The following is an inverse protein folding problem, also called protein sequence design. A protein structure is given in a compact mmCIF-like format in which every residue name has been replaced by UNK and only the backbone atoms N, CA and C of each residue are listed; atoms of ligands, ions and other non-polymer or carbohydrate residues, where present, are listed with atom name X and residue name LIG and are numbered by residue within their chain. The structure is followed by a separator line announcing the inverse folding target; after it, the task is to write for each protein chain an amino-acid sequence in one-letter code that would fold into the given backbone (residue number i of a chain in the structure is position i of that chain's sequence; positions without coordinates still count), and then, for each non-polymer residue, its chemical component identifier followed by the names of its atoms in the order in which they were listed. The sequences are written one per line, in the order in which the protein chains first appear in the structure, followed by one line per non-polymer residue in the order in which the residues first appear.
data_IF_971743890441
#
_entry.id   IF_971743890441
#
_cell.length_a   1.000
_cell.length_b   1.000
_cell.length_c   1.000
_cell.angle_alpha   90.00
_cell.angle_beta   90.00
_cell.angle_gamma   90.00
#
_symmetry.space_group_name_H-M   'P 1'
#
loop_
_entity.id
_entity.type
_entity.pdbx_description
1 polymer ?
#
# COMPACT_ATOMS: atom_id res chain seq x y z
N UNK A 1 9.27 -12.54 -4.52
CA UNK A 1 8.97 -12.58 -3.59
C UNK A 1 8.45 -11.22 -2.59
N UNK A 2 7.50 -11.53 -1.88
CA UNK A 2 6.95 -10.25 -1.65
C UNK A 2 7.95 -9.94 -0.48
N UNK A 3 8.18 -8.26 -0.24
CA UNK A 3 9.04 -8.09 1.29
C UNK A 3 8.19 -8.13 2.41
N UNK A 4 8.77 -9.06 3.30
CA UNK A 4 7.81 -8.45 4.57
C UNK A 4 7.67 -6.97 5.26
N UNK A 5 6.42 -6.76 5.78
CA UNK A 5 6.72 -5.64 6.23
C UNK A 5 7.58 -5.22 7.93
N UNK A 6 8.42 -4.38 8.06
CA UNK A 6 9.15 -4.78 9.34
C UNK A 6 9.34 -2.81 10.08
N UNK A 7 9.08 -2.78 10.98
CA UNK A 7 9.18 -1.45 11.96
C UNK A 7 10.13 -0.93 12.21
N UNK A 8 10.32 0.41 11.36
CA UNK A 8 11.47 0.69 11.32
C UNK A 8 12.16 1.12 10.33
N UNK A 9 11.88 0.34 9.19
CA UNK A 9 12.16 0.06 7.91
C UNK A 9 11.80 0.24 6.92
N UNK A 10 11.80 0.87 6.02
CA UNK A 10 11.16 1.15 4.36
C UNK A 10 9.85 0.56 4.38
N UNK A 11 8.52 0.74 4.14
CA UNK A 11 7.29 0.11 3.99
C UNK A 11 7.70 -0.39 2.42
N UNK A 12 7.37 -1.39 1.97
CA UNK A 12 7.28 -2.14 0.72
C UNK A 12 6.81 -1.59 -0.43
N UNK A 13 7.16 -1.59 -1.39
CA UNK A 13 6.88 -1.43 -2.34
C UNK A 13 5.21 -1.75 -2.65
N UNK A 14 4.15 -0.97 -2.69
CA UNK A 14 2.49 -1.18 -2.97
C UNK A 14 1.93 -0.49 -3.94
N UNK A 15 1.56 -1.17 -4.87
CA UNK A 15 0.94 -0.85 -6.49
C UNK A 15 -0.38 -1.25 -6.08
N UNK A 16 -1.36 -0.62 -6.45
CA UNK A 16 -3.04 -0.98 -6.03
C UNK A 16 -3.77 -0.33 -7.09
N UNK A 17 -5.03 -0.98 -7.49
CA UNK A 17 -5.82 0.03 -8.27
C UNK A 17 -7.04 0.42 -7.22
N UNK A 18 -7.22 1.63 -7.28
CA UNK A 18 -8.55 2.02 -7.25
C UNK A 18 -9.38 1.60 -7.03
N UNK A 19 -10.63 2.19 -6.83
CA UNK A 19 -12.17 1.92 -6.91
C UNK A 19 -12.38 1.89 -8.41
N UNK A 20 -11.95 3.49 -9.25
CA UNK A 20 -12.26 3.37 -10.50
C UNK A 20 -10.97 2.57 -11.07
N UNK A 21 -9.91 1.63 -10.93
CA UNK A 21 -9.18 1.11 -11.85
C UNK A 21 -7.96 2.07 -12.13
N UNK A 22 -7.89 2.94 -11.58
CA UNK A 22 -6.43 4.41 -11.62
C UNK A 22 -5.65 3.65 -10.43
N UNK A 23 -4.68 3.46 -11.31
CA UNK A 23 -3.12 3.23 -10.10
C UNK A 23 -2.83 4.13 -9.31
N UNK A 24 -3.00 3.20 -7.95
CA UNK A 24 -2.26 4.15 -6.66
C UNK A 24 -0.99 3.72 -6.51
N UNK A 25 0.38 4.13 -6.08
CA UNK A 25 1.20 3.78 -6.08
C UNK A 25 2.03 4.43 -4.05
N UNK A 26 2.07 3.55 -3.63
CA UNK A 26 2.47 3.82 -2.20
C UNK A 26 3.78 5.35 -2.41
N UNK A 27 4.53 4.97 -3.64
CA UNK A 27 5.86 6.07 -3.57
C UNK A 27 5.08 7.16 -4.07
N UNK A 28 4.19 7.72 -4.47
CA UNK A 28 3.27 8.68 -4.55
C UNK A 28 2.89 9.45 -3.66
N UNK A 29 3.00 9.04 -2.54
CA UNK A 29 2.49 9.44 -1.49
C UNK A 29 3.74 10.10 -0.58
N UNK A 30 5.06 10.47 -0.58
CA UNK A 30 5.90 10.78 0.04
C UNK A 30 5.55 11.86 0.36
N UNK A 31 6.21 12.27 1.74
CA UNK A 31 5.92 13.62 2.28
C UNK A 31 4.84 13.52 3.36
N UNK A 32 4.05 12.87 2.65
CA UNK A 32 2.73 12.49 3.72
C UNK A 32 2.84 11.01 5.00
N UNK A 33 2.43 11.04 5.91
CA UNK A 33 2.11 10.03 6.90
C UNK A 33 0.75 9.00 5.78
N UNK A 34 1.00 7.94 5.82
CA UNK A 34 0.22 6.98 5.19
C UNK A 34 -0.60 6.12 6.06
N UNK A 35 -1.21 5.29 5.97
CA UNK A 35 -2.21 4.32 7.12
C UNK A 35 -2.95 3.11 5.46
N UNK A 36 -2.67 1.95 5.88
CA UNK A 36 -2.84 1.54 4.60
C UNK A 36 -3.97 -0.15 5.62
N UNK A 37 -5.39 -0.46 5.18
CA UNK A 37 -6.03 -1.04 5.93
C UNK A 37 -6.42 -2.16 4.96
N UNK A 38 -5.90 -3.43 4.87
CA UNK A 38 -5.99 -4.60 4.49
C UNK A 38 -8.12 -5.01 5.56
N UNK A 39 -8.80 -5.43 4.15
CA UNK A 39 -9.78 -5.90 4.97
C UNK A 39 -10.37 -7.60 3.86
N UNK A 40 -10.38 -8.48 4.31
CA UNK A 40 -10.82 -9.25 3.35
C UNK A 40 -12.45 -9.34 3.10
N UNK A 41 -12.64 -8.87 1.55
CA UNK A 41 -13.78 -9.17 0.71
C UNK A 41 -14.34 -10.85 0.94
N UNK A 42 -15.64 -10.80 1.73
CA UNK A 42 -16.43 -11.91 1.76
C UNK A 42 -17.48 -11.57 1.43
N UNK A 43 -17.89 -12.34 0.10
CA UNK A 43 -18.90 -12.41 -0.67
C UNK A 43 -19.72 -13.62 -0.08
#
# INVERSE_FOLDING_TARGET
MSAQAMVGQPAPAIELADRHGSPWRLASQRGKTVVLIFHRHIH
#
